data_IF_013161496670
#
_entry.id   IF_013161496670
#
_cell.length_a   1.000
_cell.length_b   1.000
_cell.length_c   1.000
_cell.angle_alpha   90.00
_cell.angle_beta   90.00
_cell.angle_gamma   90.00
#
_symmetry.space_group_name_H-M   'P 1'
#
loop_
_entity.id
_entity.type
_entity.pdbx_description
1 polymer ?
#
# COMPACT_ATOMS: atom_id res chain seq x y z
N UNK A 1 11.93 -16.37 -7.97
CA UNK A 1 11.53 -17.21 -7.10
C UNK A 1 10.15 -17.91 -7.20
N UNK A 2 10.02 -19.32 -7.57
CA UNK A 2 8.30 -19.76 -7.66
C UNK A 2 7.65 -19.41 -6.82
N UNK A 3 8.07 -19.44 -5.61
CA UNK A 3 7.01 -19.22 -4.58
C UNK A 3 6.45 -17.96 -4.30
N UNK A 4 6.56 -16.95 -4.98
CA UNK A 4 5.92 -16.08 -4.92
C UNK A 4 4.73 -16.16 -6.28
N UNK A 5 4.67 -16.62 -6.90
CA UNK A 5 3.91 -17.10 -8.13
C UNK A 5 2.51 -16.75 -7.75
N UNK A 6 2.24 -17.59 -6.96
CA UNK A 6 0.97 -18.56 -6.32
C UNK A 6 0.28 -16.86 -5.52
N UNK A 7 0.79 -15.44 -5.56
CA UNK A 7 0.27 -13.95 -5.14
C UNK A 7 -0.24 -13.79 -6.03
N UNK A 8 -0.22 -13.83 -7.53
CA UNK A 8 0.03 -12.85 -8.63
C UNK A 8 -1.30 -13.79 -9.81
N UNK A 9 -1.68 -12.98 -10.34
CA UNK A 9 -2.46 -13.09 -11.50
C UNK A 9 -1.77 -13.02 -12.70
N UNK A 10 -1.43 -13.84 -13.55
CA UNK A 10 -1.61 -13.52 -15.14
C UNK A 10 -2.14 -12.54 -15.76
N UNK A 11 -2.15 -11.67 -16.62
CA UNK A 11 -2.66 -11.29 -17.51
C UNK A 11 -1.86 -11.32 -18.97
N UNK A 12 -2.79 -11.21 -20.44
CA UNK A 12 -2.25 -10.84 -21.64
C UNK A 12 -2.70 -9.85 -21.70
N UNK A 13 -1.92 -8.84 -22.00
CA UNK A 13 -2.70 -7.31 -22.25
C UNK A 13 -2.84 -7.41 -23.36
N UNK A 14 -3.17 -6.38 -23.65
CA UNK A 14 -3.45 -5.74 -25.52
C UNK A 14 -2.10 -6.35 -26.38
N UNK A 15 -1.32 -5.59 -25.81
CA UNK A 15 0.44 -5.68 -27.20
C UNK A 15 0.68 -7.40 -26.65
N UNK A 16 0.11 -8.33 -26.05
CA UNK A 16 0.78 -9.29 -25.92
C UNK A 16 1.69 -9.67 -25.08
N UNK A 17 1.55 -8.60 -23.72
CA UNK A 17 2.91 -9.14 -22.96
C UNK A 17 1.52 -9.78 -21.85
N UNK A 18 2.35 -10.49 -21.03
CA UNK A 18 1.88 -10.32 -19.68
C UNK A 18 2.34 -9.99 -18.62
N UNK A 19 1.08 -9.52 -17.53
CA UNK A 19 1.14 -8.54 -16.21
C UNK A 19 0.87 -9.60 -15.43
N UNK A 20 1.69 -9.20 -14.09
CA UNK A 20 1.40 -10.07 -12.91
C UNK A 20 0.62 -8.99 -12.21
N UNK A 21 -0.68 -9.16 -11.64
CA UNK A 21 -1.82 -8.52 -10.59
C UNK A 21 -2.06 -9.37 -10.23
N UNK A 22 -1.96 -8.38 -8.84
CA UNK A 22 -2.84 -8.67 -7.46
C UNK A 22 -4.54 -8.38 -7.08
N UNK A 23 -4.82 -9.62 -6.67
CA UNK A 23 -6.38 -9.87 -6.43
C UNK A 23 -6.80 -9.32 -5.17
N UNK A 24 -7.43 -8.43 -5.41
CA UNK A 24 -8.10 -7.52 -3.86
C UNK A 24 -9.70 -8.27 -4.16
N UNK A 25 -10.14 -9.51 -3.56
CA UNK A 25 -11.21 -9.83 -3.04
C UNK A 25 -12.20 -9.26 -2.22
N UNK A 26 -12.23 -9.11 -1.29
CA UNK A 26 -12.68 -8.91 -0.35
C UNK A 26 -12.15 -7.77 1.09
N UNK A 27 -12.61 -6.64 1.10
CA UNK A 27 -12.01 -5.76 2.48
C UNK A 27 -13.17 -5.01 3.20
N UNK A 28 -12.90 -5.40 4.63
CA UNK A 28 -14.22 -4.37 5.07
C UNK A 28 -13.82 -3.87 6.48
N UNK A 29 -14.36 -3.38 7.21
CA UNK A 29 -13.30 -2.66 8.12
C UNK A 29 -12.83 -3.72 9.29
N UNK A 30 -12.06 -3.45 9.39
CA UNK A 30 -10.63 -4.10 10.14
C UNK A 30 -9.97 -5.87 9.45
N UNK A 31 -10.53 -6.14 8.12
CA UNK A 31 -9.40 -6.61 7.20
C UNK A 31 -9.41 -6.38 5.64
N UNK A 32 -8.68 -6.92 5.22
CA UNK A 32 -8.94 -6.85 3.46
C UNK A 32 -7.97 -8.51 2.87
N UNK A 33 -8.69 -9.02 1.78
CA UNK A 33 -7.95 -10.14 1.42
C UNK A 33 -7.57 -9.74 0.28
N UNK A 34 -6.01 -10.55 -0.17
CA UNK A 34 -5.25 -10.30 -1.10
C UNK A 34 -5.10 -11.24 -1.53
N UNK A 35 -5.35 -12.08 -2.64
CA UNK A 35 -4.66 -12.95 -3.32
C UNK A 35 -5.08 -14.18 -2.39
N UNK A 36 -6.16 -14.71 -1.88
CA UNK A 36 -6.17 -15.54 -0.87
C UNK A 36 -6.17 -15.27 0.27
N UNK A 37 -4.95 -14.56 0.62
CA UNK A 37 -5.00 -14.09 2.18
C UNK A 37 -5.59 -12.81 2.64
N UNK A 38 -6.15 -13.08 3.90
CA UNK A 38 -7.00 -12.46 4.63
C UNK A 38 -6.09 -11.86 5.68
N UNK A 39 -6.09 -10.30 5.73
CA UNK A 39 -4.60 -9.66 6.75
C UNK A 39 -5.81 -8.82 7.50
N UNK A 40 -5.61 -8.69 8.77
CA UNK A 40 -5.96 -7.70 9.72
C UNK A 40 -5.40 -6.61 10.76
N UNK A 41 -4.64 -6.70 9.64
CA UNK A 41 -3.18 -5.25 10.08
C UNK A 41 -3.37 -4.31 8.85
N UNK A 42 -2.53 -2.96 8.75
CA UNK A 42 -2.20 -2.41 7.68
C UNK A 42 -0.87 -3.26 6.98
N UNK A 43 -0.96 -2.97 5.85
CA UNK A 43 -0.61 -4.19 5.31
C UNK A 43 0.58 -2.87 4.12
N UNK A 44 1.62 -3.61 3.52
CA UNK A 44 2.93 -3.00 2.81
C UNK A 44 2.67 -3.90 1.58
N UNK A 45 2.08 -3.08 0.37
CA UNK A 45 2.73 -3.95 -0.71
C UNK A 45 3.97 -3.26 -1.42
N UNK A 46 4.93 -3.42 -1.33
CA UNK A 46 6.39 -3.77 -2.22
C UNK A 46 6.88 -3.84 -3.27
N UNK A 47 6.21 -3.87 -4.36
CA UNK A 47 6.70 -4.54 -5.67
C UNK A 47 6.41 -5.83 -5.85
N UNK A 48 4.98 -6.35 -5.41
CA UNK A 48 3.93 -7.17 -5.36
C UNK A 48 3.92 -8.05 -4.56
N UNK A 49 5.18 -8.05 -3.25
CA UNK A 49 5.33 -8.21 -2.01
C UNK A 49 4.38 -8.32 -0.73
N UNK A 50 2.84 -8.71 -0.14
CA UNK A 50 2.68 -8.08 1.14
C UNK A 50 3.42 -8.54 2.31
N UNK A 51 3.31 -7.42 3.03
CA UNK A 51 4.07 -7.71 4.31
C UNK A 51 3.44 -6.92 5.30
N UNK A 52 3.46 -7.16 6.45
CA UNK A 52 2.97 -6.59 7.84
C UNK A 52 2.95 -4.71 7.75
N UNK A 53 2.32 -3.56 7.86
CA UNK A 53 3.14 -2.39 8.47
C UNK A 53 3.84 -2.36 9.54
N UNK A 54 5.26 -2.16 9.93
CA UNK A 54 5.81 -2.41 11.04
C UNK A 54 5.66 -0.97 11.31
N UNK A 55 4.35 -0.13 11.87
CA UNK A 55 4.46 1.04 12.80
C UNK A 55 4.76 1.70 14.27
N UNK A 56 5.38 0.49 14.88
CA UNK A 56 6.23 0.67 15.87
C UNK A 56 7.14 2.10 15.85
N UNK A 57 8.12 2.41 14.80
CA UNK A 57 8.68 3.59 14.65
C UNK A 57 7.92 5.05 15.34
N UNK A 58 7.01 4.57 14.32
CA UNK A 58 5.97 5.98 14.15
C UNK A 58 4.84 6.29 15.42
N UNK A 59 4.94 5.35 16.89
CA UNK A 59 4.18 5.17 17.59
C UNK A 59 4.28 6.42 18.40
N UNK A 60 5.59 6.97 18.66
CA UNK A 60 5.89 8.16 19.35
C UNK A 60 5.47 9.29 18.98
N UNK A 61 5.02 9.29 17.78
CA UNK A 61 4.06 10.56 16.88
C UNK A 61 2.19 10.42 17.35
N UNK A 62 2.09 9.27 17.77
CA UNK A 62 0.68 9.06 18.46
C UNK A 62 -0.15 9.81 18.98
N UNK A 63 0.36 10.54 20.24
CA UNK A 63 -0.42 11.55 20.95
C UNK A 63 -0.49 12.99 20.11
N UNK A 64 0.38 13.47 19.37
CA UNK A 64 0.19 14.46 18.62
C UNK A 64 -0.79 14.61 17.43
N UNK A 65 -0.95 12.95 16.63
CA UNK A 65 -1.96 12.93 15.50
C UNK A 65 -3.38 12.42 15.87
N UNK A 66 -3.57 11.62 17.04
CA UNK A 66 -4.49 10.95 17.20
C UNK A 66 -4.90 9.30 16.94
N UNK A 67 -3.67 9.24 16.35
CA UNK A 67 -3.03 8.09 15.59
C UNK A 67 -2.12 8.00 15.04
N UNK A 68 -1.60 6.65 15.03
CA UNK A 68 -0.02 6.16 14.78
C UNK A 68 -0.18 6.82 13.32
N UNK A 69 1.00 7.67 12.84
CA UNK A 69 0.79 8.24 11.74
C UNK A 69 1.61 7.55 10.82
N UNK A 70 1.40 7.39 9.19
CA UNK A 70 2.97 7.42 8.35
C UNK A 70 3.95 8.07 8.96
N UNK A 71 5.46 8.03 9.17
CA UNK A 71 6.21 8.36 9.41
C UNK A 71 7.64 8.09 8.70
N UNK A 72 8.56 8.74 8.25
CA UNK A 72 9.72 8.51 7.27
C UNK A 72 10.28 7.64 8.22
N UNK A 73 10.53 7.47 9.23
CA UNK A 73 10.92 6.13 10.21
C UNK A 73 10.92 4.95 9.97
N UNK A 74 9.60 4.67 9.37
CA UNK A 74 9.04 3.34 8.76
C UNK A 74 9.98 2.80 7.63
N UNK A 75 10.22 1.36 7.64
CA UNK A 75 10.45 0.87 6.04
C UNK A 75 9.14 1.46 4.91
N UNK A 76 9.00 2.44 4.14
CA UNK A 76 8.34 2.78 3.31
C UNK A 76 9.09 2.08 1.81
N UNK A 77 8.01 1.83 0.58
CA UNK A 77 8.40 0.99 -0.14
C UNK A 77 8.51 1.89 -1.07
N UNK A 78 9.91 2.67 -0.87
CA UNK A 78 10.26 3.71 -2.22
C UNK A 78 10.61 3.32 -3.67
N UNK A 79 10.52 2.50 -3.55
CA UNK A 79 11.31 1.51 -4.98
C UNK A 79 10.01 1.36 -5.97
N UNK A 80 9.43 3.00 -6.01
CA UNK A 80 8.45 2.54 -6.97
C UNK A 80 8.33 4.12 -7.77
N UNK A 81 7.42 4.40 -8.91
CA UNK A 81 6.92 5.15 -8.91
C UNK A 81 6.01 6.09 -8.66
N UNK A 82 5.05 5.35 -7.99
CA UNK A 82 3.98 5.57 -7.35
C UNK A 82 3.92 5.25 -6.44
N UNK A 83 3.49 5.94 -5.25
CA UNK A 83 3.25 5.31 -3.91
C UNK A 83 1.85 5.42 -3.20
N UNK A 84 1.07 4.97 -3.12
CA UNK A 84 -0.78 5.18 -2.70
C UNK A 84 -0.52 4.44 -1.39
N UNK A 85 -0.90 5.54 0.02
CA UNK A 85 -1.09 5.46 0.98
C UNK A 85 -2.93 5.39 1.27
N UNK A 86 -3.29 4.42 1.28
CA UNK A 86 -4.95 4.12 1.63
C UNK A 86 -5.03 4.28 3.01
N UNK A 87 -5.81 5.27 3.10
CA UNK A 87 -6.18 6.53 4.77
C UNK A 87 -7.23 5.53 5.46
N UNK A 88 -7.80 4.27 5.12
CA UNK A 88 -8.94 3.48 5.69
C UNK A 88 -10.11 4.31 5.18
N UNK A 89 -10.40 5.17 6.46
CA UNK A 89 -11.97 6.07 6.35
C UNK A 89 -10.99 7.32 6.51
N UNK A 90 -10.02 8.11 6.11
CA UNK A 90 -9.49 8.90 6.31
C UNK A 90 -8.91 9.07 7.22
N UNK A 91 -8.97 8.50 8.06
CA UNK A 91 -8.43 8.63 9.38
C UNK A 91 -6.28 8.75 9.39
N UNK A 92 -6.02 7.89 8.78
CA UNK A 92 -4.53 7.82 8.76
C UNK A 92 -3.89 8.94 8.54
N UNK A 93 -3.09 9.53 9.59
CA UNK A 93 -2.44 10.89 8.93
C UNK A 93 -0.94 10.41 8.07
N UNK A 94 -0.21 11.16 7.83
CA UNK A 94 0.70 11.18 6.56
C UNK A 94 1.55 12.53 7.38
N UNK A 95 3.01 11.88 7.45
CA UNK A 95 3.64 13.19 8.47
C UNK A 95 4.13 13.93 7.13
N UNK A 96 4.54 15.46 7.27
CA UNK A 96 4.88 15.94 6.34
C UNK A 96 6.35 15.78 5.33
N UNK A 97 7.21 15.14 6.16
CA UNK A 97 8.56 14.56 6.00
C UNK A 97 8.55 12.93 5.07
N UNK A 98 7.16 12.38 5.23
CA UNK A 98 6.96 11.40 3.82
C UNK A 98 6.48 12.06 2.80
N UNK A 99 6.19 13.15 2.43
CA UNK A 99 5.89 13.44 2.02
C UNK A 99 6.50 14.59 0.65
N UNK A 100 7.74 15.26 1.72
CA UNK A 100 9.12 15.69 1.40
C UNK A 100 9.85 15.10 0.66
N UNK A 101 10.03 14.12 1.52
CA UNK A 101 10.76 12.35 0.70
C UNK A 101 10.29 12.14 -0.63
N UNK A 102 9.32 11.96 -0.84
CA UNK A 102 8.35 11.19 -1.86
C UNK A 102 9.00 12.63 -3.23
N UNK A 103 8.46 13.97 -2.90
CA UNK A 103 8.70 14.67 -3.79
C UNK A 103 10.06 14.41 -4.30
N UNK A 104 11.27 15.01 -3.42
CA UNK A 104 12.55 14.29 -3.62
C UNK A 104 13.39 13.49 -4.39
N UNK A 105 12.31 12.19 -4.09
CA UNK A 105 12.64 10.96 -4.90
C UNK A 105 11.68 10.94 -6.47
N UNK A 106 11.15 12.40 -6.53
CA UNK A 106 10.33 12.32 -7.91
C UNK A 106 9.27 11.48 -7.58
N UNK A 107 8.40 10.37 -6.92
CA UNK A 107 7.41 9.63 -6.75
C UNK A 107 6.36 10.69 -6.37
N UNK A 108 5.49 10.16 -7.50
CA UNK A 108 4.21 10.23 -7.34
C UNK A 108 3.53 9.76 -6.11
N UNK A 109 2.88 10.70 -4.85
CA UNK A 109 2.10 10.22 -3.54
C UNK A 109 1.03 10.69 -3.51
N UNK A 110 0.06 9.15 -3.55
CA UNK A 110 -1.32 9.54 -3.52
C UNK A 110 -2.08 9.12 -1.95
N UNK A 111 -2.40 9.82 -1.61
CA UNK A 111 -2.98 9.52 -0.55
C UNK A 111 -5.04 9.20 -0.46
N UNK A 112 -5.20 8.76 -0.63
CA UNK A 112 -6.45 8.25 -1.29
C UNK A 112 -7.06 6.98 0.10
N UNK A 113 -8.96 7.14 0.41
CA UNK A 113 -9.31 6.19 0.97
C UNK A 113 -9.44 4.97 0.09
N UNK A 114 -9.59 4.06 1.17
CA UNK A 114 -9.69 2.52 0.74
C UNK A 114 -10.12 2.12 -0.51
N UNK A 115 -11.17 2.94 -0.55
CA UNK A 115 -11.65 2.13 -2.04
C UNK A 115 -10.88 2.50 -3.14
N UNK A 116 -10.77 4.25 -3.34
CA UNK A 116 -9.74 4.39 -4.21
C UNK A 116 -8.56 4.07 -4.03
N UNK A 117 -7.69 3.62 -3.24
CA UNK A 117 -6.58 3.34 -3.01
C UNK A 117 -6.58 1.91 -3.90
N UNK A 118 -7.20 0.97 -3.69
CA UNK A 118 -7.66 -0.65 -4.16
C UNK A 118 -7.76 0.00 -5.87
N UNK A 119 -8.64 0.32 -6.33
CA UNK A 119 -8.36 0.78 -7.42
C UNK A 119 -7.42 1.25 -8.40
N UNK A 120 -6.77 2.49 -7.65
CA UNK A 120 -5.53 2.77 -8.19
C UNK A 120 -4.67 1.09 -7.98
N UNK A 121 -4.68 0.51 -7.70
CA UNK A 121 -3.41 -0.17 -7.42
C UNK A 121 -3.97 -1.47 -8.41
N UNK A 122 -5.16 -1.37 -8.62
CA UNK A 122 -5.71 -2.83 -9.96
C UNK A 122 -5.17 -1.67 -11.22
N UNK A 123 -5.42 -0.55 -11.36
CA UNK A 123 -5.17 0.09 -12.85
C UNK A 123 -4.04 0.16 -13.40
N UNK A 124 -3.32 0.52 -11.82
CA UNK A 124 -1.68 0.54 -12.28
C UNK A 124 -0.94 -0.67 -11.39
N UNK A 125 -0.67 -1.40 -11.76
CA UNK A 125 0.04 -2.59 -11.25
C UNK A 125 1.53 -2.60 -10.80
N UNK A 126 2.03 -2.00 -12.29
CA UNK A 126 3.28 -1.58 -12.28
C UNK A 126 3.70 -0.61 -11.61
N UNK A 127 5.21 -0.58 -10.94
CA UNK A 127 5.51 0.53 -10.54
C UNK A 127 4.74 1.18 -9.13
N UNK A 128 4.25 0.32 -8.89
CA UNK A 128 2.89 1.21 -8.06
C UNK A 128 3.26 0.65 -6.65
N UNK A 129 3.47 1.30 -5.62
CA UNK A 129 3.71 0.30 -4.33
C UNK A 129 2.79 1.02 -3.42
N UNK A 130 2.47 0.50 -2.09
CA UNK A 130 1.71 0.71 -1.69
C UNK A 130 1.51 0.75 0.37
N UNK A 131 0.75 1.47 0.96
CA UNK A 131 0.79 1.58 2.30
C UNK A 131 -1.21 1.23 2.74
N UNK A 132 -1.48 0.38 3.19
CA UNK A 132 -2.95 0.22 3.07
C UNK A 132 -3.37 0.00 4.79
N UNK A 133 -3.97 1.09 5.13
CA UNK A 133 -4.80 0.77 6.47
C UNK A 133 -6.18 0.46 6.19
N UNK A 134 -6.10 -0.93 7.27
CA UNK A 134 -7.08 -1.92 7.53
C UNK A 134 -8.03 -1.69 8.56
N UNK A 135 -7.52 -1.15 9.84
CA UNK A 135 -7.94 -0.82 11.22
C UNK A 135 -8.60 0.31 11.29
N UNK A 136 -9.85 0.96 11.37
CA UNK A 136 -10.32 2.13 11.74
C UNK A 136 -10.01 3.02 10.20
#
# INVERSE_FOLDING_TARGET
>A
MLGRLPLFQLFLDRDGHWEASMRFQKFSFGSIRIDGVTYAHDVVIDRGDVRKRKKKPSKKFRDEFGHTPVSIEEKIPWKCRRLVIGTGTGALPVMHDVKSEAKRRKIALLMLPRTDAIEELKQHPDETNAILHVTC
#
